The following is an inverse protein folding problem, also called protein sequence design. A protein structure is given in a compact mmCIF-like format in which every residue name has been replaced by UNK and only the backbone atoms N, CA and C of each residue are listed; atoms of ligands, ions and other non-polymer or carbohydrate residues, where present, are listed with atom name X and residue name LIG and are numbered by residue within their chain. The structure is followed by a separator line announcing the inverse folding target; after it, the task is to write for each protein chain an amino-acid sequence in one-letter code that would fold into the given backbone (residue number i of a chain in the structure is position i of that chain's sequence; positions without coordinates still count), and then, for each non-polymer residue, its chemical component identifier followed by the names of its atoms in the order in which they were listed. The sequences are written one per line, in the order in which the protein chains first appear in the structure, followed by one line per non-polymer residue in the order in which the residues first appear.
data_IF_641687993663
#
_entry.id   IF_641687993663
#
_cell.length_a   1.000
_cell.length_b   1.000
_cell.length_c   1.000
_cell.angle_alpha   90.00
_cell.angle_beta   90.00
_cell.angle_gamma   90.00
#
_symmetry.space_group_name_H-M   'P 1'
#
loop_
_entity.id
_entity.type
_entity.pdbx_description
1 polymer ?
#
# COMPACT_ATOMS: atom_id res chain seq x y z
N UNK A 1 8.88 -18.47 13.13
CA UNK A 1 8.87 -19.81 12.49
C UNK A 1 8.80 -20.38 11.64
N UNK A 2 9.51 -20.68 10.56
CA UNK A 2 8.59 -21.27 9.63
C UNK A 2 8.13 -22.84 10.01
N UNK A 3 6.47 -23.00 9.62
CA UNK A 3 5.98 -24.30 10.35
C UNK A 3 6.13 -25.28 9.19
N UNK A 4 6.14 -25.38 8.19
CA UNK A 4 6.43 -26.52 7.12
C UNK A 4 7.96 -26.70 7.00
N UNK A 5 8.51 -28.08 7.47
CA UNK A 5 9.76 -28.53 6.87
C UNK A 5 9.96 -28.26 5.15
N UNK A 6 9.64 -27.95 4.36
CA UNK A 6 9.90 -27.66 3.15
C UNK A 6 10.40 -26.38 2.91
N UNK A 7 9.43 -25.43 3.63
CA UNK A 7 9.87 -24.12 3.92
C UNK A 7 11.29 -23.75 4.75
N UNK A 8 11.11 -24.31 6.10
CA UNK A 8 12.45 -24.39 7.06
C UNK A 8 13.84 -25.42 5.99
N UNK A 9 13.61 -26.49 5.85
CA UNK A 9 14.69 -26.56 4.68
C UNK A 9 15.09 -25.51 3.71
N UNK A 10 14.48 -24.87 3.05
CA UNK A 10 15.11 -24.11 2.06
C UNK A 10 15.71 -23.05 2.47
N UNK A 11 15.04 -22.60 3.32
CA UNK A 11 15.27 -20.96 4.02
C UNK A 11 16.50 -21.18 5.25
N UNK A 12 16.47 -22.19 5.66
CA UNK A 12 17.65 -22.92 6.67
C UNK A 12 18.58 -24.18 6.92
N UNK A 13 19.03 -24.35 5.65
CA UNK A 13 19.78 -25.76 4.88
C UNK A 13 20.15 -26.24 6.42
N UNK A 14 19.68 -27.15 7.17
CA UNK A 14 20.26 -28.30 7.72
C UNK A 14 20.55 -27.59 9.27
N UNK A 15 19.33 -26.59 9.20
CA UNK A 15 18.87 -25.95 10.16
C UNK A 15 19.80 -24.44 10.88
N UNK A 16 21.08 -24.20 9.80
CA UNK A 16 21.85 -23.41 9.92
C UNK A 16 21.14 -21.97 8.64
N UNK A 17 21.22 -20.36 9.66
CA UNK A 17 20.68 -19.48 8.41
C UNK A 17 21.84 -19.44 7.16
N UNK A 18 21.26 -18.89 5.98
CA UNK A 18 22.02 -18.42 5.05
C UNK A 18 22.49 -17.26 5.39
N UNK A 19 23.57 -17.31 5.12
CA UNK A 19 24.56 -16.09 5.68
C UNK A 19 24.49 -14.67 4.47
N UNK A 20 25.17 -13.72 5.01
CA UNK A 20 25.06 -12.68 3.56
C UNK A 20 26.33 -12.84 2.70
N UNK A 21 26.56 -12.83 1.24
CA UNK A 21 27.17 -13.58 0.35
C UNK A 21 27.39 -14.78 0.01
N UNK A 22 26.43 -15.74 0.89
CA UNK A 22 26.24 -17.31 0.35
C UNK A 22 25.16 -17.07 -0.53
N UNK A 23 25.34 -18.30 -2.06
CA UNK A 23 24.32 -18.88 -2.92
C UNK A 23 23.53 -19.33 -2.67
N UNK A 24 22.34 -18.87 -2.40
CA UNK A 24 21.64 -19.75 -2.32
C UNK A 24 20.69 -19.84 -3.57
N UNK A 25 20.55 -21.59 -4.00
CA UNK A 25 19.40 -21.86 -5.16
C UNK A 25 18.28 -22.42 -5.21
N UNK A 26 17.47 -22.24 -6.01
CA UNK A 26 16.07 -22.29 -5.93
C UNK A 26 16.21 -23.31 -7.59
N UNK A 27 16.19 -24.31 -7.95
CA UNK A 27 16.05 -25.16 -8.65
C UNK A 27 14.51 -25.60 -9.04
N UNK A 28 13.81 -25.80 -8.22
CA UNK A 28 12.35 -25.66 -8.66
C UNK A 28 11.93 -25.06 -9.32
N UNK A 29 11.79 -23.45 -8.07
CA UNK A 29 11.39 -22.32 -8.98
C UNK A 29 11.24 -21.92 -10.31
N UNK A 30 13.30 -22.24 -10.51
CA UNK A 30 13.87 -21.87 -11.96
C UNK A 30 12.52 -23.18 -12.88
N UNK A 31 12.21 -24.44 -12.92
CA UNK A 31 11.44 -24.84 -13.21
C UNK A 31 10.59 -24.09 -13.44
N UNK A 32 9.58 -23.73 -12.69
CA UNK A 32 8.42 -23.28 -12.43
C UNK A 32 8.56 -22.00 -13.43
N UNK A 33 9.40 -21.25 -13.36
CA UNK A 33 9.32 -20.21 -13.94
C UNK A 33 9.38 -20.40 -15.47
N UNK A 34 10.28 -21.17 -15.58
CA UNK A 34 10.57 -21.88 -17.44
C UNK A 34 8.66 -22.56 -18.03
N UNK A 35 8.19 -23.51 -17.03
CA UNK A 35 6.75 -23.54 -17.63
C UNK A 35 5.95 -22.53 -17.59
N UNK A 36 5.97 -21.39 -17.02
CA UNK A 36 4.93 -20.40 -16.93
C UNK A 36 5.60 -19.50 -18.35
N UNK A 37 7.02 -19.23 -18.70
CA UNK A 37 7.26 -18.75 -19.61
C UNK A 37 6.77 -19.23 -20.85
N UNK A 38 7.24 -20.78 -21.08
CA UNK A 38 6.59 -21.12 -22.60
C UNK A 38 5.28 -21.65 -22.67
N UNK A 39 4.51 -21.51 -21.20
CA UNK A 39 3.00 -21.62 -21.49
C UNK A 39 2.45 -20.53 -21.67
N UNK A 40 3.16 -19.40 -21.49
CA UNK A 40 2.46 -18.30 -21.02
C UNK A 40 1.12 -17.84 -19.80
N UNK A 41 2.08 -18.63 -18.68
CA UNK A 41 1.05 -18.70 -17.06
C UNK A 41 -0.03 -20.16 -17.53
N UNK A 42 -0.52 -20.84 -18.48
CA UNK A 42 -1.38 -21.62 -18.52
C UNK A 42 -0.92 -22.56 -17.43
N UNK A 43 0.26 -23.38 -17.41
CA UNK A 43 0.34 -24.30 -16.11
C UNK A 43 0.18 -23.70 -14.76
N UNK A 44 0.16 -22.47 -14.03
CA UNK A 44 -0.12 -22.04 -12.83
C UNK A 44 -1.72 -21.66 -12.71
N UNK A 45 -2.35 -21.86 -13.54
CA UNK A 45 -4.22 -21.39 -13.13
C UNK A 45 -4.79 -23.02 -13.65
N UNK A 46 -3.55 -23.83 -14.16
CA UNK A 46 -4.26 -25.45 -14.48
C UNK A 46 -3.04 -26.53 -14.64
N UNK A 47 -3.29 -27.61 -14.49
CA UNK A 47 -2.59 -28.72 -14.14
C UNK A 47 -1.40 -28.83 -13.03
N UNK A 48 -0.46 -29.10 -13.27
CA UNK A 48 0.90 -29.36 -12.53
C UNK A 48 1.02 -27.90 -10.97
N UNK A 49 1.53 -27.11 -11.54
CA UNK A 49 1.29 -26.09 -10.52
C UNK A 49 0.37 -25.66 -9.97
N UNK A 50 -1.20 -25.69 -10.50
CA UNK A 50 -2.14 -25.38 -10.19
C UNK A 50 -2.44 -26.57 -8.87
N UNK A 51 -2.11 -28.17 -9.45
CA UNK A 51 -2.38 -29.30 -8.58
C UNK A 51 -1.68 -29.23 -7.39
N UNK A 52 -0.36 -28.67 -7.50
CA UNK A 52 0.79 -28.02 -6.23
C UNK A 52 0.58 -27.11 -5.21
N UNK A 53 0.15 -26.33 -5.93
CA UNK A 53 -0.73 -24.84 -4.76
C UNK A 53 -1.95 -25.64 -4.16
N UNK A 54 -2.70 -26.60 -4.89
CA UNK A 54 -4.11 -26.86 -3.85
C UNK A 54 -3.65 -28.05 -2.63
N UNK A 55 -2.90 -28.77 -3.50
CA UNK A 55 -2.38 -29.99 -2.44
C UNK A 55 -1.25 -29.07 -1.23
N UNK A 56 -0.82 -28.29 -1.26
CA UNK A 56 0.08 -27.64 -0.42
C UNK A 56 -1.03 -27.07 0.63
N UNK A 57 -1.92 -26.35 0.30
CA UNK A 57 -2.61 -25.55 0.94
C UNK A 57 -3.50 -26.65 1.39
N UNK A 58 -4.49 -27.62 0.94
CA UNK A 58 -5.26 -28.70 1.68
C UNK A 58 -4.30 -29.79 2.89
N UNK A 59 -3.21 -29.88 2.28
CA UNK A 59 -2.47 -30.98 3.07
C UNK A 59 -2.09 -30.26 4.23
N UNK A 60 -2.35 -29.30 4.40
CA UNK A 60 -1.29 -28.43 6.07
C UNK A 60 -1.71 -28.95 7.21
N UNK A 61 -1.51 -29.43 8.04
CA UNK A 61 -1.91 -30.67 9.13
C UNK A 61 -2.46 -29.55 10.34
N UNK A 62 -2.10 -28.44 10.60
CA UNK A 62 -2.46 -27.20 11.45
C UNK A 62 -3.76 -26.31 11.47
N UNK A 63 -3.69 -26.37 10.20
CA UNK A 63 -5.20 -25.45 9.15
C UNK A 63 -5.19 -25.66 7.97
N UNK A 64 -5.62 -26.95 7.66
CA UNK A 64 -5.68 -27.50 5.92
C UNK A 64 -6.72 -25.87 5.83
N UNK A 65 -6.60 -25.27 4.54
CA UNK A 65 -7.27 -24.42 3.74
C UNK A 65 -8.54 -24.82 2.53
N UNK A 66 -8.92 -24.41 2.27
CA UNK A 66 -10.10 -24.60 1.62
C UNK A 66 -9.69 -24.38 -0.27
N UNK A 67 -8.86 -24.19 -0.67
CA UNK A 67 -8.56 -23.98 -1.71
C UNK A 67 -8.63 -25.05 -2.87
N UNK A 68 -8.90 -24.80 -3.91
CA UNK A 68 -9.23 -25.55 -4.88
C UNK A 68 -9.02 -25.36 -6.41
N UNK A 69 -9.30 -26.76 -6.81
CA UNK A 69 -8.54 -26.42 -8.44
C UNK A 69 -9.49 -25.43 -9.42
N UNK A 70 -11.04 -25.39 -8.93
CA UNK A 70 -11.65 -24.43 -9.68
C UNK A 70 -11.73 -23.04 -9.47
N UNK A 71 -11.21 -22.83 -8.42
CA UNK A 71 -10.60 -21.31 -7.47
C UNK A 71 -9.82 -20.72 -8.73
N UNK A 72 -8.83 -21.79 -8.89
CA UNK A 72 -7.37 -21.43 -9.52
C UNK A 72 -7.56 -21.05 -11.01
N UNK A 73 -8.88 -22.25 -11.68
CA UNK A 73 -8.87 -22.26 -13.24
C UNK A 73 -10.05 -21.02 -13.44
N UNK A 74 -10.54 -20.83 -12.59
CA UNK A 74 -11.94 -19.75 -12.40
C UNK A 74 -11.32 -17.90 -12.54
N UNK A 75 -10.13 -18.32 -11.99
CA UNK A 75 -9.45 -16.91 -11.21
C UNK A 75 -9.03 -15.86 -13.01
N UNK A 76 -9.55 -14.89 -13.04
CA UNK A 76 -9.18 -13.87 -13.94
C UNK A 76 -8.65 -12.66 -13.68
N UNK A 77 -8.00 -12.26 -14.13
CA UNK A 77 -7.27 -10.77 -13.57
C UNK A 77 -7.96 -9.43 -14.45
N UNK A 78 -8.76 -8.55 -13.08
CA UNK A 78 -9.26 -7.70 -13.57
C UNK A 78 -8.36 -5.90 -14.21
N UNK A 79 -8.80 -5.62 -15.47
CA UNK A 79 -8.26 -4.44 -15.54
C UNK A 79 -9.17 -3.28 -15.04
N UNK A 80 -8.48 -2.29 -14.15
CA UNK A 80 -9.49 -1.49 -13.51
C UNK A 80 -9.54 0.52 -14.06
N UNK A 81 -9.69 0.87 -13.95
CA UNK A 81 -10.10 2.45 -14.25
C UNK A 81 -9.17 2.84 -12.57
N UNK A 82 -8.45 3.90 -13.52
CA UNK A 82 -7.44 4.24 -12.12
C UNK A 82 -8.18 5.61 -11.55
N UNK A 83 -7.90 5.91 -10.14
CA UNK A 83 -8.73 6.58 -9.45
C UNK A 83 -7.82 7.98 -9.42
N UNK A 84 -8.11 9.08 -9.77
CA UNK A 84 -7.53 10.10 -10.32
C UNK A 84 -8.12 11.86 -9.37
N UNK A 85 -7.65 12.56 -8.78
CA UNK A 85 -7.42 13.56 -8.14
C UNK A 85 -6.49 14.89 -8.42
N UNK A 86 -7.31 16.16 -8.43
CA UNK A 86 -5.74 17.56 -8.72
C UNK A 86 -5.31 17.42 -7.74
N UNK A 87 -4.09 17.41 -7.66
CA UNK A 87 -3.04 17.98 -6.69
C UNK A 87 -2.48 19.23 -7.24
N UNK A 88 -2.43 20.67 -6.54
CA UNK A 88 -1.40 21.44 -6.72
C UNK A 88 -2.47 21.24 -8.37
N UNK A 89 -0.73 21.62 -9.31
CA UNK A 89 -0.85 21.45 -11.05
C UNK A 89 -0.85 20.09 -11.61
N UNK A 90 -0.90 19.11 -10.29
CA UNK A 90 -0.90 17.55 -11.18
C UNK A 90 -2.38 16.90 -10.98
N UNK A 91 -2.47 16.12 -11.88
CA UNK A 91 -3.66 14.43 -11.42
C UNK A 91 -2.89 13.51 -11.08
N UNK A 92 -2.72 13.08 -9.48
CA UNK A 92 -2.36 12.29 -8.85
C UNK A 92 -3.54 11.23 -9.08
N UNK A 93 -3.22 10.29 -9.81
CA UNK A 93 -3.76 9.00 -10.03
C UNK A 93 -3.64 7.69 -9.47
N UNK A 94 -3.76 6.87 -9.09
CA UNK A 94 -3.56 5.51 -8.72
C UNK A 94 -4.56 4.57 -8.57
N UNK A 95 -4.21 3.02 -8.00
CA UNK A 95 -5.22 2.14 -8.41
C UNK A 95 -6.50 2.06 -7.54
N UNK A 96 -7.39 1.87 -8.43
CA UNK A 96 -9.01 1.82 -7.64
C UNK A 96 -9.68 0.51 -6.48
N UNK A 97 -10.39 0.43 -6.20
CA UNK A 97 -10.79 -0.79 -5.43
C UNK A 97 -10.97 -2.22 -6.10
N UNK A 98 -10.48 -2.75 -5.66
CA UNK A 98 -10.62 -3.31 -4.42
C UNK A 98 -9.22 -2.56 -3.78
N UNK A 99 -7.79 -2.30 -3.97
CA UNK A 99 -7.27 -1.31 -3.25
C UNK A 99 -7.94 -0.08 -2.65
N UNK A 100 -7.44 0.54 -1.50
CA UNK A 100 -7.49 1.62 -0.67
C UNK A 100 -6.76 2.61 -1.27
N UNK A 101 -5.43 2.43 -1.69
CA UNK A 101 -3.82 2.92 -2.06
C UNK A 101 -4.74 4.74 -2.63
N UNK A 102 -5.17 4.12 -3.70
CA UNK A 102 -5.13 5.71 -4.51
C UNK A 102 -6.29 6.53 -4.01
N UNK A 103 -7.66 6.35 -3.39
CA UNK A 103 -8.42 7.11 -2.64
C UNK A 103 -7.72 7.48 -2.03
N UNK A 104 -7.32 6.51 -0.92
CA UNK A 104 -6.84 7.40 0.77
C UNK A 104 -5.38 8.27 -0.02
N UNK A 105 -4.64 7.81 -0.72
CA UNK A 105 -3.77 9.14 -1.16
C UNK A 105 -4.25 10.14 -1.62
N UNK A 106 -5.28 10.23 -2.69
CA UNK A 106 -5.88 10.94 -3.03
C UNK A 106 -6.96 11.92 -2.05
N UNK A 107 -7.44 11.57 -1.14
CA UNK A 107 -7.86 12.02 -0.40
C UNK A 107 -6.80 12.75 0.60
N UNK A 108 -6.18 12.62 1.43
CA UNK A 108 -5.64 13.10 1.80
C UNK A 108 -4.51 14.47 1.10
N UNK A 109 -3.85 14.30 0.18
CA UNK A 109 -3.31 15.44 -0.53
C UNK A 109 -4.84 16.84 -0.51
N UNK A 110 -5.63 16.19 -1.27
CA UNK A 110 -6.76 16.91 -1.80
C UNK A 110 -7.61 17.86 -0.08
N UNK A 111 -7.86 16.92 0.97
CA UNK A 111 -7.90 17.62 2.70
C UNK A 111 -7.04 18.43 2.84
N UNK A 112 -5.79 18.39 1.88
CA UNK A 112 -4.40 19.55 2.28
C UNK A 112 -4.11 20.26 1.29
N UNK A 113 -5.12 20.72 -0.16
CA UNK A 113 -5.28 21.42 -1.08
C UNK A 113 -5.36 23.04 -0.29
N UNK A 114 -6.35 23.31 0.07
CA UNK A 114 -6.45 24.77 1.12
C UNK A 114 -5.16 24.92 1.86
N UNK A 115 -4.18 24.25 2.24
CA UNK A 115 -3.04 24.93 2.74
C UNK A 115 -2.21 25.16 2.56
N UNK A 116 -1.30 25.89 2.66
CA UNK A 116 0.20 26.55 1.96
C UNK A 116 1.40 25.60 2.81
N UNK A 117 1.78 24.25 2.57
CA UNK A 117 3.00 23.34 2.70
C UNK A 117 3.82 24.01 2.00
N UNK A 118 4.23 24.67 1.31
CA UNK A 118 5.57 25.25 0.62
C UNK A 118 6.26 26.16 1.66
N UNK A 119 4.85 27.15 1.96
CA UNK A 119 5.51 27.70 3.23
C UNK A 119 5.96 27.76 4.54
N UNK A 120 4.98 26.23 5.04
CA UNK A 120 5.54 25.78 6.35
C UNK A 120 6.66 25.07 6.30
N UNK A 121 7.11 24.12 5.13
CA UNK A 121 8.02 23.66 4.78
C UNK A 121 7.91 22.28 5.89
N UNK A 122 9.10 21.13 5.66
CA UNK A 122 9.67 19.74 6.24
C UNK A 122 9.83 20.33 7.77
N UNK A 123 10.30 21.34 8.12
CA UNK A 123 10.84 21.16 9.40
C UNK A 123 10.00 21.97 10.23
N UNK A 124 8.41 22.22 10.04
CA UNK A 124 7.52 22.82 10.53
C UNK A 124 6.74 21.16 11.47
N UNK A 125 6.59 21.31 12.48
CA UNK A 125 5.78 21.10 13.36
C UNK A 125 3.96 20.94 12.84
N UNK A 126 3.90 22.46 12.72
CA UNK A 126 2.65 22.71 11.83
C UNK A 126 1.97 22.10 10.47
N UNK A 127 3.79 21.82 9.38
CA UNK A 127 3.33 21.47 8.52
C UNK A 127 2.98 19.29 9.14
N UNK A 128 3.41 18.67 9.57
CA UNK A 128 3.30 17.37 10.08
C UNK A 128 1.98 17.41 10.60
N UNK A 129 1.66 18.26 11.50
CA UNK A 129 0.35 18.30 12.26
C UNK A 129 -0.92 17.88 10.93
N UNK A 130 -0.71 18.92 10.51
CA UNK A 130 -1.69 19.37 9.12
C UNK A 130 -1.73 17.65 8.37
N UNK A 131 -0.83 17.44 7.83
CA UNK A 131 -0.37 15.86 7.36
C UNK A 131 -1.15 15.03 8.29
N UNK A 132 -1.18 15.04 9.17
CA UNK A 132 -1.24 13.85 10.26
C UNK A 132 -2.71 13.93 10.28
N UNK A 133 -3.27 14.92 10.88
CA UNK A 133 -4.90 15.42 10.37
C UNK A 133 -5.59 14.24 9.33
N UNK A 134 -4.75 14.85 8.39
CA UNK A 134 -5.72 14.89 6.40
C UNK A 134 -5.93 13.12 6.98
N UNK A 135 -4.70 12.88 7.33
CA UNK A 135 -4.44 11.27 7.21
C UNK A 135 -5.09 10.75 8.10
N UNK A 136 -5.13 10.83 9.22
CA UNK A 136 -6.53 10.22 10.15
C UNK A 136 -7.83 9.94 9.61
N UNK A 137 -8.26 11.83 8.94
CA UNK A 137 -9.67 11.71 8.35
C UNK A 137 -9.79 10.50 7.49
N UNK A 138 -8.60 10.65 6.45
CA UNK A 138 -8.68 9.74 5.42
C UNK A 138 -9.08 8.40 5.82
N UNK A 139 -8.03 7.61 6.18
CA UNK A 139 -8.12 6.56 7.43
C UNK A 139 -9.13 6.17 7.45
N UNK A 140 -9.85 7.22 8.50
CA UNK A 140 -11.44 7.02 8.83
C UNK A 140 -12.16 6.56 8.19
N UNK A 141 -12.38 7.28 6.74
CA UNK A 141 -13.54 7.01 5.23
C UNK A 141 -12.92 5.99 4.46
N UNK A 142 -11.78 5.15 4.56
CA UNK A 142 -10.68 4.27 4.35
C UNK A 142 -11.76 3.17 4.81
N UNK A 143 -11.74 2.84 6.24
CA UNK A 143 -12.28 1.70 7.08
C UNK A 143 -13.05 1.55 6.91
N UNK A 144 -14.43 2.79 6.93
CA UNK A 144 -16.05 2.53 6.34
C UNK A 144 -16.16 2.23 5.24
N UNK A 145 -15.47 2.68 4.28
CA UNK A 145 -15.95 2.52 2.59
C UNK A 145 -15.58 1.67 1.69
N UNK A 146 -14.19 1.71 1.55
CA UNK A 146 -13.28 0.85 1.25
C UNK A 146 -13.76 -0.69 1.12
N UNK A 147 -13.91 -1.22 -0.12
CA UNK A 147 -13.53 -2.76 -0.25
C UNK A 147 -13.54 -3.18 -1.96
N UNK A 148 -13.54 -4.23 -2.08
CA UNK A 148 -13.84 -4.71 -3.01
C UNK A 148 -15.32 -4.39 -3.82
N UNK A 149 -15.17 -3.61 -5.27
CA UNK A 149 -16.09 -2.39 -5.76
C UNK A 149 -17.06 -4.10 -6.80
N UNK A 150 -16.40 -4.90 -6.48
CA UNK A 150 -17.45 -6.18 -6.96
C UNK A 150 -18.39 -6.72 -6.19
N UNK A 151 -18.55 -6.40 -5.21
CA UNK A 151 -19.04 -6.74 -3.80
C UNK A 151 -20.00 -5.36 -2.97
N UNK A 152 -19.39 -4.59 -3.32
CA UNK A 152 -19.67 -3.35 -2.50
C UNK A 152 -19.73 -2.44 -3.64
N UNK A 153 -20.58 -1.22 -3.19
CA UNK A 153 -20.70 -0.02 -3.86
C UNK A 153 -19.89 0.64 -3.00
N UNK A 154 -19.18 1.39 -3.77
CA UNK A 154 -17.86 2.38 -3.04
C UNK A 154 -18.50 3.91 -3.45
N UNK A 155 -18.36 4.89 -2.65
CA UNK A 155 -18.64 5.99 -3.11
C UNK A 155 -17.35 6.99 -3.62
N UNK A 156 -16.59 6.25 -4.06
CA UNK A 156 -15.26 6.75 -5.17
C UNK A 156 -15.53 7.93 -5.74
N UNK A 157 -16.25 8.31 -6.15
CA UNK A 157 -17.02 10.03 -6.80
C UNK A 157 -16.79 10.95 -5.35
N UNK A 158 -17.70 10.55 -4.56
CA UNK A 158 -17.83 11.45 -3.22
C UNK A 158 -16.91 11.63 -2.31
N UNK A 159 -16.03 10.23 -2.56
CA UNK A 159 -14.82 10.62 -1.24
C UNK A 159 -13.41 11.16 -1.99
N UNK A 160 -13.77 11.80 -2.92
CA UNK A 160 -12.71 12.45 -3.68
C UNK A 160 -13.30 13.60 -4.34
N UNK A 161 -15.01 14.08 -4.02
CA UNK A 161 -14.87 15.33 -4.67
C UNK A 161 -14.51 16.55 -3.43
N UNK A 162 -14.35 17.47 -4.45
CA UNK A 162 -13.61 18.86 -4.03
C UNK A 162 -14.30 19.42 -2.67
N UNK A 163 -15.55 19.28 -2.82
CA UNK A 163 -16.57 20.39 -1.63
C UNK A 163 -16.97 18.87 -0.82
N UNK A 164 -16.79 17.83 -0.62
CA UNK A 164 -16.65 16.85 0.39
C UNK A 164 -15.17 16.71 0.96
N UNK A 165 -14.22 17.25 0.19
CA UNK A 165 -12.79 17.44 0.76
C UNK A 165 -12.40 18.49 1.44
N UNK A 166 -13.52 19.59 0.44
CA UNK A 166 -13.04 20.88 1.70
C UNK A 166 -13.70 20.64 3.14
N UNK A 167 -15.20 19.92 2.62
CA UNK A 167 -15.47 19.80 4.45
C UNK A 167 -15.13 19.16 5.15
N UNK A 168 -14.20 17.66 4.82
CA UNK A 168 -13.38 17.78 5.60
C UNK A 168 -11.88 18.16 6.25
N UNK A 169 -11.59 18.78 5.27
CA UNK A 169 -10.41 19.72 5.43
C UNK A 169 -10.61 21.08 6.76
N UNK A 170 -11.98 21.41 7.12
CA UNK A 170 -12.57 22.12 7.75
C UNK A 170 -12.76 21.60 9.06
N UNK A 171 -12.68 20.75 9.46
CA UNK A 171 -12.61 19.82 10.36
C UNK A 171 -11.12 19.95 11.57
N UNK A 172 -10.29 20.34 10.36
CA UNK A 172 -8.80 20.18 11.19
C UNK A 172 -8.64 21.57 11.94
N UNK A 173 -8.41 20.92 12.97
CA UNK A 173 -8.10 22.17 14.11
C UNK A 173 -6.67 22.20 13.81
N UNK A 174 -6.12 23.55 13.72
CA UNK A 174 -4.63 24.17 13.25
C UNK A 174 -3.53 24.09 14.43
N UNK A 175 -4.29 24.21 15.77
CA UNK A 175 -3.97 24.13 17.14
C UNK A 175 -3.31 22.48 17.72
N UNK A 176 -4.54 22.12 18.03
CA UNK A 176 -4.56 20.75 18.42
C UNK A 176 -5.53 19.56 18.07
N UNK A 177 -4.66 18.88 17.83
CA UNK A 177 -5.28 17.40 17.50
C UNK A 177 -6.69 17.08 17.16
N UNK A 178 -7.77 16.30 16.49
CA UNK A 178 -8.78 16.49 16.66
C UNK A 178 -8.91 15.11 17.98
N UNK A 179 -10.00 15.12 18.38
CA UNK A 179 -9.81 13.97 19.87
C UNK A 179 -10.88 12.91 19.13
N UNK A 180 -11.82 13.44 18.39
CA UNK A 180 -12.65 12.09 17.75
C UNK A 180 -12.25 11.89 15.92
N UNK A 181 -12.43 10.84 15.46
CA UNK A 181 -12.09 10.99 13.67
C UNK A 181 -13.12 9.82 13.57
N UNK A 182 -14.04 10.45 13.09
CA UNK A 182 -15.15 9.73 12.30
C UNK A 182 -15.20 9.70 11.03
N UNK A 183 -15.66 8.36 10.37
CA UNK A 183 -15.81 9.10 8.96
C UNK A 183 -16.72 9.72 8.32
N UNK A 184 -16.27 10.61 7.42
CA UNK A 184 -17.54 11.45 6.45
C UNK A 184 -18.60 10.92 6.32
N UNK A 185 -19.76 11.60 5.60
CA UNK A 185 -20.63 10.98 5.00
C UNK A 185 -20.41 12.00 3.32
N UNK A 186 -19.74 11.37 2.34
CA UNK A 186 -19.29 11.47 0.80
C UNK A 186 -20.73 11.51 -0.04
N UNK A 187 -20.88 12.44 -0.67
CA UNK A 187 -21.84 12.75 -1.47
C UNK A 187 -22.01 11.44 -2.58
N UNK A 188 -23.25 10.77 -2.23
CA UNK A 188 -23.69 9.43 -2.68
C UNK A 188 -24.98 9.05 -3.24
N UNK A 189 -24.48 8.15 -4.39
CA UNK A 189 -26.26 7.92 -5.04
C UNK A 189 -27.34 6.94 -3.85
N UNK A 190 -26.55 6.25 -3.33
CA UNK A 190 -27.17 5.20 -2.49
C UNK A 190 -27.22 5.49 -1.17
N UNK A 191 -27.55 4.92 0.25
CA UNK A 191 -27.47 5.13 1.32
C UNK A 191 -27.10 3.71 1.55
N UNK A 192 -25.77 4.00 2.06
CA UNK A 192 -24.85 2.48 2.85
C UNK A 192 -24.93 2.87 4.02
N UNK A 193 -25.80 1.67 4.75
CA UNK A 193 -25.06 1.18 6.38
C UNK A 193 -24.31 0.48 6.32
N UNK A 194 -22.86 0.91 6.56
CA UNK A 194 -21.17 0.24 7.04
C UNK A 194 -20.46 0.39 8.07
N UNK A 195 -20.39 -0.85 8.80
CA UNK A 195 -19.41 -0.22 9.72
C UNK A 195 -17.60 -0.30 9.88
N UNK A 196 -16.58 0.47 10.36
CA UNK A 196 -15.63 0.28 10.50
C UNK A 196 -14.87 -1.12 9.89
N UNK A 197 -13.75 -1.54 8.93
CA UNK A 197 -12.97 -2.87 9.36
C UNK A 197 -12.50 -2.66 9.92
N UNK A 198 -11.85 -4.28 10.73
CA UNK A 198 -11.00 -4.09 11.69
C UNK A 198 -10.04 -5.24 11.54
N UNK A 199 -9.50 -5.31 10.52
CA UNK A 199 -8.51 -6.09 9.52
C UNK A 199 -7.38 -5.79 10.28
N UNK A 200 -6.08 -7.06 10.26
CA UNK A 200 -5.31 -6.79 11.04
C UNK A 200 -3.72 -6.21 9.68
N UNK A 201 -3.26 -5.59 9.32
CA UNK A 201 -2.60 -5.27 8.56
C UNK A 201 -0.69 -5.55 8.81
N UNK A 202 0.11 -6.21 7.84
CA UNK A 202 1.00 -6.90 8.42
C UNK A 202 2.00 -6.05 7.35
N UNK A 203 2.97 -5.55 7.72
CA UNK A 203 4.33 -4.85 6.20
C UNK A 203 4.74 -5.82 5.89
N UNK A 204 4.71 -6.20 4.56
CA UNK A 204 5.46 -6.89 3.49
C UNK A 204 5.27 -6.76 1.68
N UNK A 205 5.69 -6.18 1.17
CA UNK A 205 5.20 -6.10 -0.30
C UNK A 205 7.00 -5.80 -1.06
N UNK A 206 6.93 -5.69 -2.28
CA UNK A 206 7.61 -4.80 -3.03
C UNK A 206 7.33 -4.01 -4.29
N UNK A 207 8.19 -2.98 -4.49
CA UNK A 207 7.65 -1.72 -5.72
C UNK A 207 8.63 -1.61 -6.43
N UNK A 208 8.36 -1.89 -7.94
CA UNK A 208 9.12 -0.77 -9.02
C UNK A 208 8.35 -0.17 -9.73
N UNK A 209 9.08 0.84 -10.24
CA UNK A 209 8.72 1.64 -11.09
C UNK A 209 9.82 1.62 -12.39
N UNK A 210 8.98 1.47 -13.60
CA UNK A 210 9.65 1.83 -14.52
C UNK A 210 9.18 3.01 -15.65
N UNK A 211 10.31 3.68 -16.65
CA UNK A 211 9.85 4.40 -17.49
C UNK A 211 10.71 3.59 -19.06
N UNK A 212 10.40 3.70 -20.31
CA UNK A 212 10.75 3.64 -21.31
C UNK A 212 11.38 4.96 -22.29
N UNK A 213 11.89 4.12 -23.01
CA UNK A 213 12.27 5.37 -24.32
C UNK A 213 11.06 5.89 -24.97
N UNK A 214 10.03 5.15 -25.41
CA UNK A 214 8.45 5.28 -25.87
C UNK A 214 7.49 6.39 -25.00
N UNK A 215 7.77 6.63 -23.92
CA UNK A 215 7.21 6.98 -23.05
C UNK A 215 6.13 6.61 -22.28
N UNK A 216 5.87 4.93 -22.03
CA UNK A 216 5.77 4.21 -21.39
C UNK A 216 5.79 4.50 -19.74
N UNK A 217 5.48 4.46 -18.77
CA UNK A 217 5.26 4.43 -17.21
C UNK A 217 4.38 3.25 -17.05
N UNK A 218 5.36 2.54 -15.96
CA UNK A 218 4.83 1.66 -14.91
C UNK A 218 5.20 1.97 -13.41
N UNK A 219 3.95 1.84 -12.46
CA UNK A 219 3.96 2.12 -11.50
C UNK A 219 3.48 0.61 -10.99
N UNK A 220 4.42 -0.25 -10.31
CA UNK A 220 4.42 -1.90 -9.89
C UNK A 220 4.36 -2.12 -8.42
N UNK A 221 3.15 -2.67 -7.83
CA UNK A 221 3.72 -2.97 -6.71
C UNK A 221 2.99 -4.39 -6.58
N UNK A 222 3.40 -5.15 -5.84
CA UNK A 222 3.27 -6.67 -6.04
C UNK A 222 3.57 -7.31 -4.18
N UNK A 223 2.95 -8.40 -3.64
CA UNK A 223 2.88 -8.84 -2.26
C UNK A 223 2.72 -10.08 -2.35
N UNK A 224 2.83 -11.07 -0.98
CA UNK A 224 2.22 -12.12 -0.59
C UNK A 224 1.32 -11.76 1.05
N UNK A 225 1.41 -10.52 0.87
CA UNK A 225 0.90 -9.42 2.29
C UNK A 225 1.91 -9.67 3.29
N UNK A 226 2.09 -10.74 4.04
CA UNK A 226 3.27 -10.55 5.22
C UNK A 226 4.71 -10.85 4.84
N UNK A 227 5.46 -11.21 5.21
CA UNK A 227 7.14 -11.57 4.82
C UNK A 227 6.61 -13.34 4.92
N UNK A 228 7.22 -13.67 4.24
CA UNK A 228 6.90 -15.27 3.94
C UNK A 228 5.76 -15.58 3.68
N UNK A 229 4.68 -14.84 3.30
CA UNK A 229 3.51 -14.88 3.45
C UNK A 229 2.72 -15.64 4.28
N UNK A 230 1.97 -17.10 3.98
CA UNK A 230 1.31 -18.34 4.88
C UNK A 230 2.49 -18.74 5.28
N UNK A 231 3.75 -18.73 5.08
CA UNK A 231 5.02 -20.05 5.34
C UNK A 231 4.88 -20.81 4.57
N UNK A 232 4.04 -21.38 3.13
CA UNK A 232 3.79 -22.53 2.87
C UNK A 232 4.49 -22.85 2.03
N UNK A 233 5.68 -23.32 1.45
CA UNK A 233 5.83 -23.33 0.25
C UNK A 233 6.02 -24.73 -0.45
N UNK A 234 5.34 -24.49 -1.95
CA UNK A 234 5.03 -25.40 -2.61
C UNK A 234 6.30 -26.48 -3.04
N UNK A 235 6.23 -27.20 -3.44
CA UNK A 235 6.88 -28.15 -4.51
C UNK A 235 7.72 -27.56 -5.63
N UNK A 236 6.99 -26.71 -6.02
CA UNK A 236 7.28 -26.00 -7.12
C UNK A 236 8.27 -24.44 -6.64
N UNK A 237 8.88 -24.74 -5.21
CA UNK A 237 9.85 -23.90 -4.59
C UNK A 237 9.07 -22.42 -4.79
N UNK A 238 8.14 -21.89 -4.29
CA UNK A 238 7.20 -20.78 -4.30
C UNK A 238 6.37 -20.60 -3.38
N UNK A 239 6.76 -19.53 -2.28
CA UNK A 239 5.79 -19.21 -1.00
C UNK A 239 4.07 -18.81 -1.72
N UNK A 240 3.44 -18.95 -0.58
CA UNK A 240 1.53 -18.77 -0.81
C UNK A 240 1.86 -17.64 -0.21
N UNK A 241 0.82 -16.72 -0.59
CA UNK A 241 0.41 -15.52 0.24
C UNK A 241 -0.18 -15.86 1.87
N UNK A 242 -0.21 -14.76 2.32
CA UNK A 242 -1.77 -15.05 3.41
C UNK A 242 -2.56 -13.76 3.01
N UNK A 243 -3.01 -13.35 2.04
CA UNK A 243 -3.38 -12.24 1.63
C UNK A 243 -4.86 -11.95 2.03
N UNK A 244 -5.74 -13.21 2.46
CA UNK A 244 -7.33 -13.47 3.01
C UNK A 244 -7.33 -12.74 4.85
N UNK A 245 -5.80 -12.21 5.02
CA UNK A 245 -5.84 -11.73 6.22
C UNK A 245 -6.28 -10.35 6.41
N UNK A 246 -6.32 -9.84 5.29
CA UNK A 246 -6.90 -8.19 4.95
C UNK A 246 -8.22 -8.24 5.09
N UNK A 247 -8.61 -8.84 5.03
CA UNK A 247 -10.41 -8.69 5.73
C UNK A 247 -10.65 -8.89 6.87
N UNK A 248 -11.92 -8.10 7.11
CA UNK A 248 -12.49 -8.59 8.61
C UNK A 248 -12.87 -10.20 9.12
N UNK A 249 -12.22 -10.27 9.90
CA UNK A 249 -12.97 -11.55 10.47
C UNK A 249 -14.01 -11.55 10.68
N UNK A 250 -14.62 -10.24 11.42
CA UNK A 250 -16.35 -10.19 11.22
C UNK A 250 -16.71 -9.88 10.56
N UNK A 251 -18.05 -10.19 10.21
CA UNK A 251 -18.85 -9.73 9.09
C UNK A 251 -19.94 -8.86 9.60
N UNK A 252 -19.90 -8.20 10.81
CA UNK A 252 -20.83 -7.29 11.23
C UNK A 252 -20.77 -6.67 12.49
N UNK A 253 -20.89 -5.59 12.55
CA UNK A 253 -20.91 -4.85 13.83
C UNK A 253 -21.79 -4.22 14.28
N UNK A 254 -22.32 -4.40 15.66
CA UNK A 254 -23.54 -3.88 16.13
C UNK A 254 -25.06 -4.25 15.30
N UNK A 255 -24.66 -5.18 14.54
CA UNK A 255 -25.77 -5.78 13.65
C UNK A 255 -25.83 -4.93 12.00
N UNK A 256 -25.03 -4.32 11.78
CA UNK A 256 -24.33 -3.46 11.00
C UNK A 256 -22.89 -4.48 9.74
N UNK A 257 -23.14 -4.63 8.41
CA UNK A 257 -22.35 -5.05 7.54
C UNK A 257 -20.81 -4.23 7.69
N UNK A 258 -19.82 -5.06 7.73
CA UNK A 258 -18.84 -4.68 7.76
C UNK A 258 -18.17 -4.67 5.97
N UNK A 259 -18.04 -3.80 5.43
CA UNK A 259 -17.84 -3.60 3.72
C UNK A 259 -16.47 -4.49 3.48
N UNK A 260 -15.04 -4.52 4.16
CA UNK A 260 -14.24 -5.90 4.05
C UNK A 260 -14.85 -7.17 4.92
N UNK A 261 -15.58 -7.81 4.94
CA UNK A 261 -15.34 -8.77 5.51
C UNK A 261 -15.52 -9.50 4.17
N UNK A 262 -15.03 -10.76 4.73
CA UNK A 262 -15.36 -12.12 4.15
C UNK A 262 -16.29 -12.82 2.85
N UNK A 263 -15.95 -12.75 1.74
CA UNK A 263 -17.42 -13.32 1.41
C UNK A 263 -16.86 -14.44 0.32
N UNK A 264 -16.73 -15.22 -0.25
CA UNK A 264 -16.78 -16.26 -1.53
C UNK A 264 -16.86 -15.34 -3.05
N UNK A 265 -15.25 -15.54 -3.58
CA UNK A 265 -14.87 -14.72 -4.74
C UNK A 265 -14.47 -13.50 -4.54
N UNK A 266 -14.73 -12.70 -3.50
CA UNK A 266 -14.40 -11.44 -2.78
C UNK A 266 -12.68 -11.06 -3.00
N UNK A 267 -12.38 -10.31 -3.28
CA UNK A 267 -11.09 -9.45 -2.80
C UNK A 267 -10.66 -8.77 -1.85
N UNK A 268 -9.71 -9.17 -0.82
CA UNK A 268 -9.59 -8.31 0.30
C UNK A 268 -9.13 -6.78 -0.13
N UNK A 269 -9.28 -6.09 1.07
CA UNK A 269 -9.05 -4.47 0.43
C UNK A 269 -7.62 -4.38 0.73
N UNK A 270 -6.71 -3.94 -0.38
CA UNK A 270 -5.29 -3.67 -0.43
C UNK A 270 -4.78 -2.33 -0.18
N UNK A 271 -3.78 -2.02 0.56
CA UNK A 271 -3.26 -0.58 1.06
C UNK A 271 -2.46 -0.08 -0.31
N UNK A 272 -1.90 -1.48 -1.56
CA UNK A 272 -0.86 -0.74 -2.05
C UNK A 272 -1.37 0.25 -2.88
N UNK A 273 -0.37 1.30 -2.98
CA UNK A 273 -0.44 2.77 -3.90
C UNK A 273 0.19 2.99 -5.04
N UNK A 274 0.35 1.84 -5.72
CA UNK A 274 1.61 2.52 -7.06
C UNK A 274 0.27 3.85 -7.66
N UNK A 275 1.47 4.54 -7.59
CA UNK A 275 0.84 6.15 -8.23
C UNK A 275 1.82 6.72 -9.12
N UNK A 276 0.98 7.22 -10.29
CA UNK A 276 1.43 8.06 -11.27
C UNK A 276 0.53 9.86 -11.04
N UNK A 277 1.84 10.79 -10.84
CA UNK A 277 1.24 11.69 -11.21
C UNK A 277 1.68 12.42 -12.89
N UNK A 278 0.57 12.80 -13.19
CA UNK A 278 0.54 13.42 -14.40
C UNK A 278 0.44 15.07 -14.73
N UNK A 279 0.80 15.61 -15.12
CA UNK A 279 1.40 17.13 -15.28
C UNK A 279 1.15 17.34 -17.21
N UNK A 280 -0.38 17.86 -17.35
CA UNK A 280 -0.71 18.12 -18.79
C UNK A 280 -1.03 17.02 -19.26
N UNK A 281 -1.33 16.12 -18.74
CA UNK A 281 -1.82 14.82 -19.24
C UNK A 281 -0.71 13.90 -19.55
N UNK A 282 0.39 14.41 -19.13
CA UNK A 282 1.21 13.39 -19.37
C UNK A 282 1.89 12.83 -18.19
N UNK A 283 2.47 11.75 -17.87
CA UNK A 283 3.64 11.22 -16.42
C UNK A 283 4.42 12.19 -16.22
N UNK A 284 4.52 12.76 -15.19
CA UNK A 284 5.64 12.92 -14.52
C UNK A 284 6.30 12.79 -13.75
N UNK A 285 5.62 12.15 -12.32
CA UNK A 285 6.41 11.21 -11.59
C UNK A 285 5.69 9.80 -11.49
N UNK A 286 6.08 8.77 -11.18
CA UNK A 286 6.26 7.61 -11.15
C UNK A 286 6.50 7.03 -9.71
N UNK A 287 5.84 6.52 -9.18
CA UNK A 287 6.08 6.29 -7.46
C UNK A 287 5.43 5.39 -6.67
N UNK A 288 6.02 4.49 -5.60
CA UNK A 288 4.84 3.42 -5.21
C UNK A 288 6.21 3.37 -3.88
N UNK A 289 5.45 2.38 -2.75
CA UNK A 289 6.02 2.05 -1.34
C UNK A 289 5.79 0.76 -1.02
N UNK A 290 6.58 -0.45 -0.90
CA UNK A 290 5.78 -1.41 0.07
C UNK A 290 5.78 -0.86 1.55
N UNK A 291 5.05 -1.51 2.22
CA UNK A 291 4.96 -1.40 4.08
C UNK A 291 3.34 -1.73 4.25
N UNK A 292 2.54 -2.30 3.92
CA UNK A 292 1.22 -2.61 4.38
C UNK A 292 0.55 -1.23 4.31
N UNK A 293 -0.43 -0.62 5.47
CA UNK A 293 -1.22 0.65 5.62
C UNK A 293 -0.30 1.63 5.22
N UNK A 294 0.65 1.59 6.07
CA UNK A 294 1.83 2.89 5.96
C UNK A 294 2.10 2.80 4.19
N UNK A 295 2.13 2.12 3.39
CA UNK A 295 2.34 2.62 1.96
C UNK A 295 1.96 3.98 1.63
N UNK A 296 -0.15 4.18 2.25
CA UNK A 296 -0.06 5.14 1.90
C UNK A 296 0.49 6.45 2.28
N UNK A 297 1.10 6.43 3.57
CA UNK A 297 1.50 7.51 4.54
C UNK A 297 3.17 8.29 3.42
N UNK A 298 3.73 7.17 3.36
CA UNK A 298 5.10 7.51 2.48
C UNK A 298 4.89 7.71 1.21
N UNK A 299 3.88 7.20 0.26
CA UNK A 299 3.94 8.08 -0.87
C UNK A 299 3.15 9.35 -0.48
N UNK A 300 2.19 9.54 -0.32
CA UNK A 300 1.74 10.94 0.42
C UNK A 300 2.74 11.82 1.00
N UNK A 301 3.42 11.44 1.94
CA UNK A 301 5.30 11.93 2.29
C UNK A 301 5.97 12.60 1.25
N UNK A 302 6.38 11.67 0.06
CA UNK A 302 7.18 11.51 -0.68
C UNK A 302 6.65 13.07 -1.86
N UNK A 303 4.92 12.13 -2.02
CA UNK A 303 4.74 13.47 -2.91
C UNK A 303 4.68 15.05 -2.85
N UNK A 304 4.25 15.17 -1.25
CA UNK A 304 4.71 15.95 -0.69
C UNK A 304 5.49 17.30 -0.75
N UNK A 305 6.88 15.91 -0.34
CA UNK A 305 8.17 16.37 -0.58
C UNK A 305 8.71 17.01 -1.93
N UNK A 306 8.13 16.71 -3.01
CA UNK A 306 8.44 16.15 -4.27
C UNK A 306 7.89 17.74 -4.55
N UNK A 307 6.89 17.83 -4.58
CA UNK A 307 5.40 19.02 -4.82
C UNK A 307 5.65 20.30 -3.89
N UNK A 308 5.22 19.97 -2.97
CA UNK A 308 5.08 21.31 -1.90
C UNK A 308 6.09 21.43 -1.59
N UNK A 309 7.15 20.75 -0.74
CA UNK A 309 8.89 21.20 -0.71
C UNK A 309 9.30 21.18 -1.79
N UNK A 310 9.78 21.10 -3.08
CA UNK A 310 10.40 21.65 -4.01
C UNK A 310 12.10 20.47 -4.47
N UNK A 311 11.66 19.69 -3.68
CA UNK A 311 13.03 18.43 -3.25
C UNK A 311 13.05 17.87 -4.48
N UNK A 312 14.41 17.00 -4.92
CA UNK A 312 14.54 15.99 -6.07
C UNK A 312 13.78 14.63 -6.14
N UNK A 313 13.53 14.15 -6.47
CA UNK A 313 13.33 12.64 -6.57
C UNK A 313 13.94 12.26 -5.86
N UNK A 314 15.43 12.03 -5.21
CA UNK A 314 16.21 11.19 -4.35
C UNK A 314 15.92 11.35 -2.90
N UNK A 315 16.00 13.05 -2.86
CA UNK A 315 15.34 13.46 -1.30
C UNK A 315 14.25 13.36 -0.94
N UNK A 316 12.88 13.45 -1.62
CA UNK A 316 11.62 13.11 -1.19
C UNK A 316 11.64 11.52 -0.61
N UNK A 317 12.51 10.56 -1.43
CA UNK A 317 12.05 9.08 -0.95
C UNK A 317 13.34 8.99 0.14
N UNK A 318 14.54 9.63 0.29
CA UNK A 318 15.44 9.45 1.56
C UNK A 318 15.05 10.08 2.47
N UNK A 319 13.68 10.69 2.51
CA UNK A 319 12.93 11.51 3.59
C UNK A 319 12.84 10.74 5.20
N UNK A 320 13.27 11.09 6.19
CA UNK A 320 12.97 10.60 7.45
C UNK A 320 10.52 10.52 7.65
N UNK A 321 10.81 9.17 7.79
CA UNK A 321 8.99 9.15 7.94
C UNK A 321 8.54 9.36 9.24
N UNK A 322 7.50 10.55 9.03
CA UNK A 322 6.41 10.85 10.10
C UNK A 322 5.30 10.55 9.49
N UNK A 323 4.65 9.39 10.04
CA UNK A 323 3.12 8.72 9.58
C UNK A 323 2.55 9.02 10.73
N UNK A 324 1.14 9.22 10.52
CA UNK A 324 -0.14 9.29 11.01
C UNK A 324 -1.18 8.39 9.93
N UNK A 325 -1.50 7.30 10.68
CA UNK A 325 -2.64 6.17 10.18
C UNK A 325 -3.81 6.54 10.78
N UNK A 326 -4.09 6.10 12.44
CA UNK A 326 -5.45 6.34 12.98
C UNK A 326 -5.21 7.19 14.62
N UNK A 327 -4.40 8.01 14.55
CA UNK A 327 -4.14 8.62 15.72
C UNK A 327 -2.54 8.77 16.36
N UNK A 328 -1.78 7.40 16.63
CA UNK A 328 -0.57 7.44 16.79
C UNK A 328 0.20 8.36 15.67
N UNK A 329 1.08 9.10 16.30
CA UNK A 329 2.49 9.53 14.63
C UNK A 329 3.54 8.29 15.53
N UNK A 330 3.67 7.66 14.32
CA UNK A 330 4.86 7.05 14.07
C UNK A 330 6.09 7.61 13.18
N UNK A 331 7.08 7.99 14.43
CA UNK A 331 8.19 8.50 13.60
C UNK A 331 9.10 7.68 13.65
N UNK A 332 10.46 7.68 12.56
CA UNK A 332 11.28 7.38 12.28
C UNK A 332 12.56 7.19 13.42
N UNK A 333 12.61 6.19 14.15
CA UNK A 333 13.58 6.01 15.23
C UNK A 333 15.11 6.03 14.29
N UNK A 334 15.98 6.45 15.45
CA UNK A 334 17.17 6.99 14.61
C UNK A 334 17.63 8.17 13.86
N UNK A 335 16.06 9.06 13.23
CA UNK A 335 16.32 9.62 12.37
C UNK A 335 16.04 11.40 13.10
N UNK A 336 16.35 12.21 12.23
CA UNK A 336 15.69 13.72 12.22
C UNK A 336 14.01 13.79 12.36
N UNK A 337 13.46 12.86 12.01
CA UNK A 337 12.23 12.29 12.57
C UNK A 337 11.60 12.86 14.25
N UNK A 338 12.34 12.33 15.10
CA UNK A 338 12.14 12.73 16.79
C UNK A 338 11.98 13.83 17.11
N UNK A 339 12.79 14.88 16.09
CA UNK A 339 12.79 16.14 16.89
C UNK A 339 10.91 16.41 17.37
N UNK A 340 10.66 16.65 15.71
CA UNK A 340 9.05 16.17 16.30
C UNK A 340 7.74 16.07 17.60
N UNK A 341 8.86 14.72 18.02
CA UNK A 341 7.92 14.14 19.27
C UNK A 341 7.10 14.91 20.16
N UNK A 342 7.98 15.93 20.61
CA UNK A 342 7.41 17.38 21.76
C UNK A 342 6.49 17.72 21.30
N UNK A 343 6.55 18.64 19.97
CA UNK A 343 5.78 19.69 19.51
C UNK A 343 4.40 19.21 19.25
N UNK A 344 4.74 17.40 18.39
CA UNK A 344 3.44 17.06 18.27
C UNK A 344 2.68 16.37 19.45
N UNK A 345 3.28 15.79 20.12
CA UNK A 345 2.51 15.64 21.95
C UNK A 345 1.98 16.62 22.29
N UNK A 346 2.38 17.94 22.26
CA UNK A 346 1.92 19.19 22.52
C UNK A 346 0.93 19.75 21.78
N UNK A 347 0.67 19.10 20.82
CA UNK A 347 -0.79 19.10 20.00
C UNK A 347 -1.45 17.87 20.35
N UNK A 348 -1.37 17.36 21.01
CA UNK A 348 -2.19 16.13 21.43
C UNK A 348 -2.21 14.66 20.79
N UNK A 349 -1.44 14.78 20.20
CA UNK A 349 -0.99 13.41 19.16
C UNK A 349 0.28 12.17 20.54
N UNK A 350 -0.41 10.91 19.93
CA UNK A 350 0.82 10.05 20.85
C UNK A 350 1.82 9.44 20.03
N UNK A 351 2.80 9.72 20.33
CA UNK A 351 4.21 9.56 19.62
C UNK A 351 4.57 8.01 19.91
N UNK A 352 4.92 7.12 18.57
CA UNK A 352 5.50 5.92 18.82
C UNK A 352 6.84 6.21 17.91
N UNK A 353 8.02 5.86 18.46
CA UNK A 353 9.12 5.79 18.20
C UNK A 353 9.17 4.13 17.09
N UNK A 354 9.51 4.22 16.33
CA UNK A 354 10.10 2.73 15.64
C UNK A 354 10.91 3.05 14.19
N UNK A 355 10.94 1.57 14.03
CA UNK A 355 11.69 1.67 12.40
C UNK A 355 10.41 1.50 11.33
N UNK A 356 10.39 2.44 10.30
CA UNK A 356 9.89 2.06 9.24
C UNK A 356 10.52 2.24 8.19
N UNK A 357 10.32 0.85 7.81
CA UNK A 357 11.65 0.35 6.64
C UNK A 357 10.24 -0.01 5.25
N UNK A 358 10.23 1.52 5.15
CA UNK A 358 9.70 1.50 3.35
C UNK A 358 10.18 0.96 1.91
N UNK A 359 10.44 1.55 0.88
CA UNK A 359 11.20 1.06 0.10
C UNK A 359 10.73 1.87 -1.01
N UNK A 360 10.19 3.01 -0.95
CA UNK A 360 10.05 3.76 -1.84
C UNK A 360 11.20 3.81 -3.22
N UNK A 361 10.23 3.26 -4.60
CA UNK A 361 10.94 3.82 -5.76
C UNK A 361 10.35 4.91 -6.56
N UNK A 362 10.86 5.91 -7.22
CA UNK A 362 10.20 6.86 -7.50
C UNK A 362 11.32 6.99 -9.50
N UNK A 363 10.73 7.33 -10.57
CA UNK A 363 11.31 8.17 -11.70
C UNK A 363 9.94 9.38 -11.93
N UNK A 364 10.88 10.59 -11.61
CA UNK A 364 10.41 12.28 -12.54
C UNK A 364 11.46 12.23 -13.44
N UNK A 365 9.66 12.52 -14.32
CA UNK A 365 9.99 12.80 -15.80
C UNK A 365 10.04 14.11 -16.12
N UNK A 366 11.33 15.06 -15.59
CA UNK A 366 11.67 16.36 -16.13
C UNK A 366 11.79 16.92 -17.53
N UNK A 367 11.84 17.95 -17.68
CA UNK A 367 11.70 18.76 -19.12
C UNK A 367 13.32 18.32 -19.28
N UNK A 368 14.10 17.76 -18.78
CA UNK A 368 15.86 17.39 -19.61
C UNK A 368 16.30 16.51 -19.18
N UNK A 369 15.79 15.52 -18.31
CA UNK A 369 16.06 14.04 -17.72
C UNK A 369 15.09 13.56 -17.35
N UNK A 370 15.88 11.51 -16.70
CA UNK A 370 14.54 11.31 -16.08
C UNK A 370 15.72 11.38 -14.89
N UNK A 371 14.64 11.58 -13.42
CA UNK A 371 15.59 10.99 -12.66
C UNK A 371 15.14 10.45 -11.65
N UNK A 372 16.01 9.10 -10.92
CA UNK A 372 15.43 7.96 -10.14
C UNK A 372 15.44 8.07 -8.89
N UNK A 373 15.12 7.85 -7.77
CA UNK A 373 15.19 7.75 -6.08
C UNK A 373 15.09 6.19 -6.13
N UNK A 374 16.06 5.47 -5.16
CA UNK A 374 15.36 4.06 -4.40
C UNK A 374 15.67 5.07 -2.64
N UNK A 375 14.84 4.36 -1.95
CA UNK A 375 14.61 4.71 -0.66
C UNK A 375 16.07 3.77 -0.02
N UNK A 376 16.93 4.42 0.64
CA UNK A 376 17.90 3.87 1.53
C UNK A 376 17.92 3.25 2.51
N UNK A 377 16.42 2.90 3.00
CA UNK A 377 16.47 1.85 3.85
C UNK A 377 16.01 0.08 3.51
N UNK A 378 16.71 0.37 1.96
CA UNK A 378 16.79 -1.25 1.53
C UNK A 378 17.74 -1.03 0.29
N UNK A 379 17.99 -2.38 0.23
CA UNK A 379 18.77 -2.34 -0.99
C UNK A 379 18.12 -2.32 -2.28
N UNK A 380 17.38 -1.36 -2.70
CA UNK A 380 16.89 -0.67 -3.48
C UNK A 380 17.89 0.46 -4.75
N UNK A 381 17.64 0.00 -6.09
CA UNK A 381 18.81 0.76 -7.16
C UNK A 381 18.25 0.98 -8.45
N UNK A 382 18.54 2.34 -8.58
CA UNK A 382 18.64 3.16 -9.58
C UNK A 382 19.26 2.47 -10.61
N UNK A 383 18.92 2.40 -11.59
CA UNK A 383 19.80 2.15 -13.03
C UNK A 383 18.58 2.97 -14.33
N UNK A 384 19.64 3.58 -14.91
CA UNK A 384 19.42 4.69 -16.37
C UNK A 384 20.18 4.60 -16.80
N UNK A 385 20.34 4.99 -18.33
CA UNK A 385 21.02 5.59 -19.24
C UNK A 385 20.64 6.83 -20.04
#
# INVERSE_FOLDING_TARGET
MLRSYSTANYFYPNGKNIESGQILKNLNYAKTLRSIASDKGKSFYHGDIANDIVRTVQSFTDNPGLLDQLDLSSYQVKERPAVCINYRSYNVCGMGPPSSGGITVGQILGILEPYNLSKLGPKSANAWHLIGEASRLAFADRDRYIADSDYEVIPTNGLLDNYYLGIRSSLINKEQALEEILPGKPPFDTILLLEDDESIEMPSTSHISIVDQYGNALSMTTTIENSFGSKLMTKGGFLLNNELTDFSFQSHKNGIPIANRIEAGKRPRSSMAPTILLKNGKPHLIIGSPGGSRIIGYVVQAIIAYVDWGMNVQQAVSMPHIINRYGTFDLEKGTNAEIFSNELSAKGFKINLRTLNSGLHAIAITDINLEGGADPRREGIVIGK
#
